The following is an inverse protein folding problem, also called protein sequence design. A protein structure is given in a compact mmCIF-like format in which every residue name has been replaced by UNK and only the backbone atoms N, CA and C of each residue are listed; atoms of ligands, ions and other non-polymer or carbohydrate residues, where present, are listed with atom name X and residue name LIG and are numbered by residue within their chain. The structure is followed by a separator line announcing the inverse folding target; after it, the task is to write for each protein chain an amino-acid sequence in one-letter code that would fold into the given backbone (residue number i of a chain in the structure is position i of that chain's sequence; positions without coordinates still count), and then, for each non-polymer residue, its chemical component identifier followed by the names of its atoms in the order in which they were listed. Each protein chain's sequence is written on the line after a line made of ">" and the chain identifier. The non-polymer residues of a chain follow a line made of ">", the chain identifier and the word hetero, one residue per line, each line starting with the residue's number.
data_IF_181438486962
#
_entry.id   IF_181438486962
#
_cell.length_a   1.000
_cell.length_b   1.000
_cell.length_c   1.000
_cell.angle_alpha   90.00
_cell.angle_beta   90.00
_cell.angle_gamma   90.00
#
_symmetry.space_group_name_H-M   'P 1'
#
loop_
_entity.id
_entity.type
_entity.pdbx_description
1 polymer ?
#
# COMPACT_ATOMS: atom_id res chain seq x y z
N UNK A 1 18.59 -0.50 -11.41
CA UNK A 1 18.48 -0.91 -10.27
C UNK A 1 18.25 -0.05 -8.88
N UNK A 2 17.59 0.40 -8.05
CA UNK A 2 17.65 0.92 -6.22
C UNK A 2 19.21 -0.10 -6.09
N UNK A 3 19.78 0.55 -5.75
CA UNK A 3 20.75 -0.03 -4.37
C UNK A 3 20.88 0.50 -3.12
N UNK A 4 19.93 -0.43 -2.22
CA UNK A 4 19.28 -0.24 -0.85
C UNK A 4 18.53 -0.99 -0.67
N UNK A 5 19.01 -1.14 0.90
CA UNK A 5 17.61 -1.94 1.56
C UNK A 5 16.21 -1.52 1.87
N UNK A 6 15.07 -1.97 2.27
CA UNK A 6 14.37 -1.81 2.27
C UNK A 6 14.08 -0.61 3.75
N UNK A 7 14.90 -0.63 4.68
CA UNK A 7 14.34 0.00 5.54
C UNK A 7 15.02 1.79 5.46
N UNK A 8 16.21 1.60 4.51
CA UNK A 8 16.59 3.23 3.75
C UNK A 8 15.59 3.46 3.40
N UNK A 9 14.79 2.83 2.56
CA UNK A 9 13.79 3.05 1.42
C UNK A 9 12.73 4.00 2.28
N UNK A 10 12.52 3.31 3.51
CA UNK A 10 11.20 3.28 4.39
C UNK A 10 11.60 5.09 4.60
N UNK A 11 12.39 4.83 5.50
CA UNK A 11 13.51 6.24 6.27
C UNK A 11 13.53 7.79 5.39
N UNK A 12 13.72 7.42 4.13
CA UNK A 12 13.73 8.35 3.21
C UNK A 12 12.47 8.64 2.68
N UNK A 13 10.92 8.24 2.89
CA UNK A 13 9.77 8.21 3.08
C UNK A 13 9.44 9.10 4.09
N UNK A 14 9.84 8.35 5.26
CA UNK A 14 9.56 9.19 6.22
C UNK A 14 9.96 10.63 6.31
N UNK A 15 11.29 10.87 6.26
CA UNK A 15 11.96 11.86 6.27
C UNK A 15 11.47 13.20 4.88
N UNK A 16 10.41 12.86 4.18
CA UNK A 16 9.58 13.47 3.24
C UNK A 16 8.91 14.15 3.94
N UNK A 17 8.37 13.82 5.27
CA UNK A 17 7.11 14.89 6.42
C UNK A 17 7.99 16.07 6.70
N UNK A 18 9.55 16.02 6.71
CA UNK A 18 10.34 16.65 7.74
C UNK A 18 11.04 17.56 6.41
N UNK A 19 11.42 17.58 5.66
CA UNK A 19 11.69 18.12 4.68
C UNK A 19 11.04 19.53 3.99
N UNK A 20 9.96 18.37 3.60
CA UNK A 20 8.58 19.95 2.71
C UNK A 20 7.30 20.09 3.63
N UNK A 21 7.31 21.64 3.43
CA UNK A 21 6.22 21.95 3.73
C UNK A 21 4.39 21.10 4.24
N UNK A 22 4.15 21.20 5.28
CA UNK A 22 3.38 20.35 5.51
C UNK A 22 1.91 19.93 4.72
N UNK A 23 1.63 20.63 3.87
CA UNK A 23 0.81 21.11 2.48
C UNK A 23 1.48 20.65 1.26
N UNK A 24 2.43 19.91 1.68
CA UNK A 24 2.96 19.42 0.30
C UNK A 24 2.41 17.97 -0.36
N UNK A 25 2.62 18.07 -1.66
CA UNK A 25 1.71 16.23 -2.01
C UNK A 25 2.59 16.01 -3.11
N UNK A 26 3.18 14.66 -3.09
CA UNK A 26 3.89 13.72 -3.71
C UNK A 26 2.89 13.32 -4.52
N UNK A 27 3.21 12.92 -5.62
CA UNK A 27 2.98 12.03 -7.13
C UNK A 27 3.67 10.81 -6.64
N UNK A 28 3.03 9.66 -6.13
CA UNK A 28 3.19 7.97 -5.97
C UNK A 28 2.86 7.55 -6.63
N UNK A 29 3.98 6.88 -7.66
CA UNK A 29 3.66 5.78 -8.80
C UNK A 29 4.76 4.52 -8.92
N UNK A 30 4.38 3.53 -9.46
CA UNK A 30 5.06 2.49 -8.64
C UNK A 30 5.96 2.16 -10.42
N UNK A 31 5.52 2.33 -11.43
CA UNK A 31 5.72 2.62 -12.89
C UNK A 31 5.58 4.18 -13.74
N UNK A 32 5.83 4.58 -14.47
CA UNK A 32 5.65 5.66 -15.46
C UNK A 32 5.79 5.10 -17.32
N UNK A 33 5.98 6.43 -18.16
CA UNK A 33 6.70 6.19 -19.58
C UNK A 33 7.97 5.62 -19.35
N UNK A 34 8.65 6.45 -18.13
CA UNK A 34 10.10 6.34 -18.21
C UNK A 34 11.10 5.20 -17.74
N UNK A 35 9.83 4.59 -17.31
CA UNK A 35 10.00 3.61 -16.22
C UNK A 35 9.90 1.74 -16.30
N UNK A 36 10.49 1.00 -16.37
CA UNK A 36 9.40 -0.36 -16.68
C UNK A 36 8.59 -1.00 -15.95
N UNK A 37 7.71 -1.56 -16.20
CA UNK A 37 6.89 -1.92 -16.14
C UNK A 37 6.56 -2.65 -14.80
N UNK A 38 5.76 -2.50 -13.19
CA UNK A 38 6.07 -3.24 -11.74
C UNK A 38 6.11 -4.48 -12.65
N UNK A 39 5.00 -4.74 -12.87
CA UNK A 39 4.69 -6.28 -13.65
C UNK A 39 5.78 -7.07 -14.06
N UNK A 40 6.87 -6.68 -14.89
CA UNK A 40 8.18 -6.77 -15.14
C UNK A 40 9.06 -7.00 -13.61
N UNK A 41 9.10 -6.35 -12.69
CA UNK A 41 9.80 -6.58 -11.25
C UNK A 41 9.69 -7.72 -10.40
N UNK A 42 8.15 -7.77 -10.02
CA UNK A 42 7.71 -8.27 -9.23
C UNK A 42 8.19 -9.82 -9.20
N UNK A 43 8.20 -10.79 -7.97
CA UNK A 43 9.03 -12.03 -8.05
C UNK A 43 7.47 -12.84 -8.27
N UNK A 44 6.84 -13.15 -7.41
CA UNK A 44 5.57 -13.78 -7.78
C UNK A 44 4.48 -12.53 -8.55
N UNK A 45 3.27 -12.66 -9.41
CA UNK A 45 2.73 -12.04 -9.85
C UNK A 45 1.57 -11.17 -8.81
N UNK A 46 1.20 -12.32 -8.24
CA UNK A 46 0.53 -11.70 -7.35
C UNK A 46 1.11 -10.40 -5.81
N UNK A 47 2.63 -10.70 -5.65
CA UNK A 47 3.05 -8.42 -5.24
C UNK A 47 2.41 -7.82 -5.97
N UNK A 48 2.06 -7.72 -6.96
CA UNK A 48 1.25 -6.52 -7.71
C UNK A 48 0.56 -5.91 -6.57
N UNK A 49 -0.19 -6.51 -6.23
CA UNK A 49 -1.31 -6.20 -5.12
C UNK A 49 -0.47 -5.73 -4.10
N UNK A 50 0.14 -5.85 -3.23
CA UNK A 50 0.94 -5.38 -2.31
C UNK A 50 1.45 -3.88 -2.68
N UNK A 51 2.25 -4.08 -3.51
CA UNK A 51 3.09 -2.90 -4.27
C UNK A 51 2.27 -1.91 -4.28
N UNK A 52 1.02 -2.37 -5.17
CA UNK A 52 -0.44 -1.20 -5.59
C UNK A 52 -1.03 -0.72 -4.01
N UNK A 53 -1.37 -1.41 -3.28
CA UNK A 53 -1.87 -1.28 -1.42
C UNK A 53 -0.93 -0.20 -1.56
N UNK A 54 0.68 -0.51 -1.24
CA UNK A 54 1.42 0.44 -0.72
C UNK A 54 0.80 1.79 -1.25
N UNK A 55 1.76 1.96 -2.58
CA UNK A 55 1.12 2.84 -3.39
C UNK A 55 0.36 3.77 -3.16
N UNK A 56 -0.93 2.91 -2.98
CA UNK A 56 -1.99 3.85 -2.24
C UNK A 56 -2.09 4.33 -1.17
N UNK A 57 -1.47 3.74 0.01
CA UNK A 57 -1.30 3.97 1.06
C UNK A 57 -0.18 4.91 1.79
N UNK A 58 0.72 5.54 0.56
CA UNK A 58 1.43 6.53 0.78
C UNK A 58 0.98 7.75 0.58
N UNK A 59 1.62 8.96 1.55
CA UNK A 59 1.16 10.13 1.58
C UNK A 59 0.99 10.94 0.44
N UNK A 60 0.18 11.42 -0.37
CA UNK A 60 -0.03 11.91 -1.71
C UNK A 60 -0.77 11.56 -2.48
N UNK A 61 -1.08 11.94 -3.55
CA UNK A 61 -1.63 11.47 -4.93
C UNK A 61 -1.04 9.91 -5.43
N UNK A 62 -2.05 9.06 -5.60
CA UNK A 62 -1.54 8.00 -6.42
C UNK A 62 -1.71 7.78 -7.85
N UNK A 63 -1.05 7.76 -8.51
CA UNK A 63 -0.53 7.33 -10.20
C UNK A 63 -0.89 6.43 -10.75
N UNK A 64 -2.12 5.89 -11.46
CA UNK A 64 -2.04 4.57 -12.48
C UNK A 64 -1.73 4.76 -14.01
N UNK A 65 -0.30 4.03 -14.08
CA UNK A 65 -0.03 3.93 -16.23
C UNK A 65 -0.79 3.68 -16.35
N UNK A 66 -1.37 3.73 -17.96
CA UNK A 66 -2.22 3.10 -18.90
C UNK A 66 -1.56 1.62 -18.89
N UNK A 67 -1.71 0.55 -18.47
CA UNK A 67 -2.10 -1.32 -18.40
C UNK A 67 -1.37 -1.74 -17.54
N UNK A 68 -0.66 -0.78 -16.36
CA UNK A 68 -0.47 -1.33 -15.01
C UNK A 68 -1.61 -2.37 -14.64
N UNK A 69 -2.91 -1.25 -14.50
CA UNK A 69 -4.06 -2.34 -14.10
C UNK A 69 -4.48 -3.37 -14.48
N UNK A 70 -3.81 -3.80 -16.27
CA UNK A 70 -3.96 -5.08 -17.00
C UNK A 70 -2.75 -5.94 -16.88
N UNK A 71 -1.29 -5.79 -16.01
CA UNK A 71 -0.05 -6.45 -15.76
C UNK A 71 0.69 -6.10 -16.49
N UNK A 72 0.84 -5.39 -17.59
CA UNK A 72 1.56 -5.01 -18.83
C UNK A 72 2.99 -5.15 -18.01
N UNK A 73 3.65 -6.03 -18.94
CA UNK A 73 5.33 -6.17 -18.64
C UNK A 73 5.87 -5.68 -19.59
N UNK A 74 5.66 -5.28 -20.78
CA UNK A 74 6.19 -4.23 -21.28
C UNK A 74 6.47 -2.94 -21.60
N UNK A 75 7.16 -2.20 -21.02
CA UNK A 75 7.29 -0.93 -21.00
C UNK A 75 7.17 -0.49 -22.69
N UNK A 76 5.94 0.33 -23.09
CA UNK A 76 5.47 1.11 -24.47
C UNK A 76 7.38 1.51 -24.97
N UNK A 77 7.20 1.25 -26.20
CA UNK A 77 8.25 2.14 -26.85
C UNK A 77 7.89 3.87 -27.03
N UNK A 78 8.53 4.70 -26.92
CA UNK A 78 8.30 6.37 -26.89
C UNK A 78 8.54 6.65 -28.46
N UNK A 79 9.27 5.68 -29.13
CA UNK A 79 9.46 6.15 -30.77
C UNK A 79 8.79 5.66 -31.59
N UNK A 80 8.00 3.92 -31.73
CA UNK A 80 7.59 3.53 -32.61
C UNK A 80 6.17 3.03 -31.85
N UNK A 81 4.71 2.59 -32.66
CA UNK A 81 3.89 2.59 -32.32
C UNK A 81 3.76 1.16 -31.67
N UNK A 82 4.30 1.39 -30.20
CA UNK A 82 4.15 -0.04 -29.43
C UNK A 82 2.45 -0.03 -28.39
N UNK A 83 1.60 -1.06 -28.83
CA UNK A 83 0.22 -0.90 -27.72
C UNK A 83 0.44 -1.58 -26.98
N UNK A 84 -0.60 -0.87 -25.75
CA UNK A 84 -0.60 -1.35 -24.47
C UNK A 84 -1.23 -3.01 -24.68
N UNK A 85 -0.44 -3.72 -23.69
CA UNK A 85 -1.26 -4.93 -23.70
C UNK A 85 -2.56 -5.12 -22.91
N UNK A 86 -3.59 -5.77 -23.35
CA UNK A 86 -4.75 -5.05 -22.29
C UNK A 86 -5.40 -6.72 -22.07
N UNK A 87 -5.09 -7.82 -22.28
CA UNK A 87 -4.92 -9.45 -22.41
C UNK A 87 -5.30 -10.05 -20.89
N UNK A 88 -4.81 -9.33 -19.75
CA UNK A 88 -4.22 -9.81 -18.76
C UNK A 88 -5.37 -8.45 -17.66
N UNK A 89 -6.46 -7.97 -18.42
CA UNK A 89 -6.97 -6.80 -17.97
C UNK A 89 -8.33 -7.69 -16.88
N UNK A 90 -8.83 -9.07 -17.37
CA UNK A 90 -10.00 -9.51 -16.63
C UNK A 90 -8.85 -10.80 -15.67
N UNK A 91 -7.81 -10.74 -15.43
CA UNK A 91 -7.16 -11.97 -14.96
C UNK A 91 -7.46 -11.73 -13.87
N UNK A 92 -7.51 -12.13 -13.14
CA UNK A 92 -8.09 -12.09 -11.72
C UNK A 92 -6.28 -12.52 -10.60
N UNK A 93 -6.06 -11.79 -9.68
CA UNK A 93 -4.97 -12.14 -9.10
C UNK A 93 -5.25 -12.69 -7.33
N UNK A 94 -4.61 -14.05 -7.00
CA UNK A 94 -5.22 -14.67 -6.15
C UNK A 94 -6.55 -15.66 -6.37
N UNK A 95 -7.11 -15.51 -7.76
CA UNK A 95 -8.28 -16.19 -7.80
C UNK A 95 -9.49 -15.58 -7.94
N UNK A 96 -9.15 -13.98 -7.20
CA UNK A 96 -10.85 -13.54 -6.45
C UNK A 96 -10.71 -12.41 -7.46
N UNK A 97 -10.19 -11.24 -7.45
CA UNK A 97 -10.46 -9.93 -7.89
C UNK A 97 -9.75 -9.56 -9.16
N UNK A 98 -10.04 -9.00 -10.09
CA UNK A 98 -9.08 -8.04 -11.40
C UNK A 98 -8.50 -6.85 -10.69
N UNK A 99 -7.44 -6.83 -11.21
CA UNK A 99 -6.09 -5.95 -10.19
C UNK A 99 -6.96 -4.17 -10.62
N UNK A 100 -7.49 -4.02 -11.62
CA UNK A 100 -8.70 -3.00 -12.02
C UNK A 100 -9.79 -3.08 -10.61
N UNK A 101 -10.15 -4.07 -10.15
CA UNK A 101 -10.66 -4.13 -9.24
C UNK A 101 -10.74 -3.46 -8.03
N UNK A 102 -9.41 -4.12 -7.46
CA UNK A 102 -8.83 -3.72 -6.49
C UNK A 102 -8.17 -2.24 -6.82
N UNK A 103 -7.40 -1.47 -7.70
CA UNK A 103 -7.22 -0.46 -7.78
C UNK A 103 -8.41 0.19 -7.41
N UNK A 104 -9.81 0.32 -7.89
CA UNK A 104 -11.07 0.76 -7.65
C UNK A 104 -10.90 0.93 -6.32
N UNK A 105 -11.21 -0.10 -5.78
CA UNK A 105 -11.23 -0.34 -3.83
C UNK A 105 -10.29 0.67 -3.47
N UNK A 106 -8.98 0.32 -3.59
CA UNK A 106 -8.21 1.30 -2.47
C UNK A 106 -8.46 2.81 -3.36
N UNK A 107 -8.47 3.17 -4.34
CA UNK A 107 -9.03 4.26 -4.95
C UNK A 107 -10.14 4.99 -3.98
N UNK A 108 -11.00 4.24 -3.67
CA UNK A 108 -12.18 4.52 -2.58
C UNK A 108 -11.39 4.24 -1.29
N UNK A 109 -10.97 3.75 -0.68
CA UNK A 109 -10.75 3.92 0.47
C UNK A 109 -9.56 5.32 0.67
N UNK A 110 -9.04 5.54 -0.36
CA UNK A 110 -7.86 7.01 -0.67
C UNK A 110 -8.64 8.13 -0.39
N UNK A 111 -9.73 8.18 -0.99
CA UNK A 111 -10.64 9.13 -0.79
C UNK A 111 -11.33 9.66 0.84
N UNK A 112 -10.71 8.75 1.84
CA UNK A 112 -11.13 9.35 3.58
C UNK A 112 -10.34 10.36 3.36
N UNK A 113 -11.15 11.34 4.07
CA UNK A 113 -10.31 12.18 5.08
C UNK A 113 -9.71 12.26 5.62
N UNK A 114 -9.22 10.88 6.10
CA UNK A 114 -7.78 10.53 6.81
C UNK A 114 -6.38 11.06 6.48
N UNK A 115 -6.85 10.26 4.87
CA UNK A 115 -5.14 10.89 3.90
C UNK A 115 -4.67 12.23 3.41
N UNK A 116 -5.76 13.26 3.81
CA UNK A 116 -5.98 14.60 3.78
C UNK A 116 -5.18 14.73 4.73
N UNK A 117 -5.96 15.27 6.36
CA UNK A 117 -5.91 15.28 7.38
C UNK A 117 -5.29 14.92 8.57
N UNK A 118 -5.06 13.52 8.44
CA UNK A 118 -4.78 12.43 9.39
C UNK A 118 -3.03 12.70 9.18
N UNK A 119 -2.44 12.33 10.45
CA UNK A 119 -1.11 11.95 10.62
C UNK A 119 -0.46 10.99 10.29
N UNK A 120 0.33 11.31 8.76
CA UNK A 120 0.75 9.95 8.68
C UNK A 120 2.13 9.44 9.36
N UNK A 121 2.68 7.91 9.67
CA UNK A 121 3.37 7.39 9.95
C UNK A 121 3.93 6.38 9.46
N UNK A 122 5.07 6.11 8.80
CA UNK A 122 5.24 4.66 8.28
C UNK A 122 6.78 4.14 8.89
N UNK A 123 7.10 2.60 9.14
CA UNK A 123 8.04 2.17 9.59
C UNK A 123 8.16 0.40 8.79
N UNK A 124 9.52 0.24 9.35
CA UNK A 124 9.65 -1.35 8.61
C UNK A 124 9.21 -1.81 10.18
N UNK A 125 8.26 -3.28 9.83
CA UNK A 125 7.70 -3.90 10.75
C UNK A 125 8.92 -5.13 11.22
N UNK A 126 8.78 -5.77 12.16
CA UNK A 126 9.15 -6.58 13.40
C UNK A 126 9.47 -8.04 12.42
N UNK A 127 9.16 -8.17 11.63
CA UNK A 127 9.37 -9.10 10.61
C UNK A 127 9.90 -8.92 9.12
N UNK A 128 11.40 -9.10 9.00
CA UNK A 128 11.83 -8.67 7.86
C UNK A 128 11.31 -8.62 6.27
N UNK A 129 11.76 -7.43 5.62
CA UNK A 129 10.95 -7.09 4.67
C UNK A 129 9.41 -6.74 4.68
N UNK A 130 9.19 -6.34 6.02
CA UNK A 130 7.34 -5.75 6.18
C UNK A 130 7.44 -4.91 6.38
N UNK A 131 6.53 -3.69 6.20
CA UNK A 131 6.29 -2.31 6.43
C UNK A 131 4.75 -2.34 6.61
N UNK A 132 4.97 -1.12 7.92
CA UNK A 132 3.58 -0.83 8.88
C UNK A 132 3.48 0.97 8.05
N UNK A 133 2.12 0.95 7.49
CA UNK A 133 1.82 2.60 7.55
C UNK A 133 0.53 2.79 8.54
N UNK A 134 0.69 3.72 9.20
CA UNK A 134 -0.25 4.13 9.92
C UNK A 134 -0.82 6.01 9.69
N UNK A 135 -2.29 6.05 9.53
CA UNK A 135 -3.24 7.21 9.33
C UNK A 135 -3.38 7.75 10.85
N UNK A 136 -3.41 8.33 11.16
CA UNK A 136 -4.28 9.06 12.91
C UNK A 136 -5.19 10.28 12.91
N UNK A 137 -5.94 9.86 12.66
CA UNK A 137 -7.12 10.96 13.07
C UNK A 137 -6.91 11.63 14.36
N UNK A 138 -7.00 12.83 14.73
CA UNK A 138 -7.00 13.82 15.93
C UNK A 138 -8.71 14.05 16.14
N UNK A 139 -9.17 14.02 17.68
CA UNK A 139 -9.65 14.53 18.32
C UNK A 139 -10.24 15.81 17.94
N UNK A 140 -11.53 16.58 17.18
CA UNK A 140 -12.05 17.70 17.36
C UNK A 140 -11.64 18.45 18.84
N UNK A 141 -11.46 18.23 19.95
CA UNK A 141 -11.59 18.52 20.99
C UNK A 141 -10.37 18.81 21.64
N UNK A 142 -9.53 17.83 21.71
CA UNK A 142 -7.97 17.88 22.29
C UNK A 142 -6.99 17.65 21.25
N UNK A 143 -5.85 18.04 21.92
CA UNK A 143 -4.64 17.86 20.89
C UNK A 143 -4.45 16.50 21.09
N UNK A 144 -4.29 15.83 22.18
CA UNK A 144 -3.04 14.98 22.66
C UNK A 144 -4.12 13.64 22.03
N UNK A 145 -5.42 13.63 21.92
CA UNK A 145 -5.99 12.38 21.76
C UNK A 145 -6.74 11.63 20.27
N UNK A 146 -6.47 10.68 19.97
CA UNK A 146 -7.11 10.55 18.44
C UNK A 146 -8.43 10.14 18.60
N UNK A 147 -9.32 10.17 17.56
CA UNK A 147 -10.20 9.13 17.25
C UNK A 147 -10.43 8.21 16.61
N UNK A 148 -9.57 7.98 15.92
CA UNK A 148 -9.57 6.60 14.59
C UNK A 148 -8.02 6.56 14.38
N UNK A 149 -8.18 4.96 13.98
CA UNK A 149 -6.40 5.21 13.00
C UNK A 149 -7.19 4.17 11.33
N UNK A 150 -6.00 4.60 10.63
CA UNK A 150 -6.12 3.52 9.87
C UNK A 150 -4.65 3.00 9.55
N UNK A 151 -4.57 1.43 9.54
CA UNK A 151 -3.08 0.87 9.60
C UNK A 151 -3.24 -0.13 7.85
N UNK A 152 -2.09 0.28 7.36
CA UNK A 152 -1.84 -0.60 6.63
C UNK A 152 -0.07 -1.67 6.37
N UNK A 153 -0.37 -2.98 6.10
CA UNK A 153 0.59 -3.85 6.28
C UNK A 153 0.74 -4.25 5.22
N UNK A 154 2.25 -4.38 4.76
CA UNK A 154 2.47 -4.82 3.30
C UNK A 154 3.83 -5.69 3.71
N UNK A 155 3.71 -7.24 3.24
CA UNK A 155 4.40 -7.80 3.43
C UNK A 155 5.34 -8.33 1.76
N UNK A 156 6.32 -7.71 1.85
CA UNK A 156 7.30 -7.61 0.42
C UNK A 156 8.32 -8.70 0.46
N UNK A 157 8.67 -9.64 1.67
CA UNK A 157 9.08 -10.55 2.62
C UNK A 157 8.76 -11.98 2.04
N UNK A 158 7.78 -11.70 1.81
CA UNK A 158 6.69 -13.32 1.63
C UNK A 158 7.09 -13.98 2.65
N UNK A 159 7.14 -13.53 3.69
CA UNK A 159 7.16 -14.45 5.06
C UNK A 159 5.60 -14.70 5.83
N UNK A 160 5.20 -15.88 6.09
CA UNK A 160 4.23 -15.82 7.15
C UNK A 160 4.41 -16.03 9.04
N UNK A 161 4.51 -15.27 9.49
CA UNK A 161 4.86 -15.42 10.80
C UNK A 161 3.57 -14.51 11.73
N UNK A 162 4.30 -14.40 13.22
CA UNK A 162 3.58 -13.20 13.73
C UNK A 162 4.51 -11.78 13.47
N UNK A 163 3.38 -10.90 13.31
CA UNK A 163 3.75 -9.49 13.30
C UNK A 163 3.30 -8.56 14.34
N UNK A 164 4.52 -8.04 15.24
CA UNK A 164 4.13 -7.21 16.48
C UNK A 164 3.52 -5.73 15.83
N UNK A 165 2.20 -5.34 15.95
CA UNK A 165 1.63 -4.44 15.81
C UNK A 165 2.30 -2.90 16.38
N UNK A 166 1.85 -1.80 16.11
CA UNK A 166 2.11 -0.36 16.93
C UNK A 166 1.37 -0.76 18.15
N UNK A 167 1.63 -0.10 19.33
CA UNK A 167 0.59 -0.20 20.75
C UNK A 167 -0.97 1.03 20.37
N UNK A 168 -0.99 1.30 19.50
CA UNK A 168 -1.98 2.08 19.14
C UNK A 168 -2.88 1.64 18.34
N UNK A 169 -2.72 -0.05 18.04
CA UNK A 169 -3.49 -1.02 17.66
C UNK A 169 -3.81 -1.79 18.86
N UNK A 170 -5.48 -1.46 19.42
CA UNK A 170 -6.13 -3.05 20.41
C UNK A 170 -5.92 -4.28 19.79
N UNK A 171 -6.22 -4.62 20.69
CA UNK A 171 -6.50 -6.57 20.32
C UNK A 171 -8.15 -6.53 20.22
N UNK A 172 -8.74 -7.50 18.86
CA UNK A 172 -9.93 -7.56 18.45
C UNK A 172 -9.78 -7.98 17.42
N UNK A 173 -11.26 -7.90 16.81
CA UNK A 173 -11.46 -8.25 15.51
C UNK A 173 -11.62 -7.12 14.33
N UNK A 174 -10.98 -7.09 13.07
CA UNK A 174 -10.84 -5.97 12.20
C UNK A 174 -11.33 -6.74 10.70
N UNK A 175 -12.32 -5.55 10.03
CA UNK A 175 -12.07 -6.03 8.41
C UNK A 175 -11.01 -5.80 7.49
N UNK A 176 -10.27 -6.64 6.94
CA UNK A 176 -9.42 -5.68 5.90
C UNK A 176 -10.18 -5.43 4.49
N UNK A 177 -9.99 -4.45 4.44
CA UNK A 177 -10.37 -3.50 3.51
C UNK A 177 -10.37 -3.20 1.93
N UNK A 178 -9.22 -3.97 2.03
CA UNK A 178 -8.51 -4.25 0.60
C UNK A 178 -9.43 -5.62 0.35
N UNK A 179 -10.03 -6.61 0.77
CA UNK A 179 -10.35 -7.74 0.24
C UNK A 179 -11.68 -7.45 0.25
N UNK A 180 -11.97 -8.30 -1.09
CA UNK A 180 -13.47 -8.05 -1.61
C UNK A 180 -14.63 -9.31 -0.49
N UNK A 181 -14.00 -9.97 0.41
CA UNK A 181 -14.63 -10.91 1.12
C UNK A 181 -14.55 -9.99 2.56
N UNK A 182 -14.71 -9.43 2.78
CA UNK A 182 -15.21 -8.40 4.10
C UNK A 182 -13.82 -9.68 5.31
N UNK A 183 -12.76 -10.08 4.34
CA UNK A 183 -11.69 -11.20 5.10
C UNK A 183 -11.32 -10.33 7.13
N UNK A 184 -11.62 -11.57 7.66
CA UNK A 184 -11.46 -10.67 9.09
C UNK A 184 -10.34 -10.83 9.83
N UNK A 185 -9.68 -9.98 10.55
CA UNK A 185 -7.90 -9.84 10.82
C UNK A 185 -8.16 -10.27 12.10
N UNK A 186 -8.09 -10.94 12.99
CA UNK A 186 -7.56 -11.15 14.17
C UNK A 186 -6.26 -10.61 14.84
N UNK A 187 -6.23 -9.83 16.04
CA UNK A 187 -4.89 -8.90 17.03
C UNK A 187 -5.19 -9.47 18.22
N UNK A 188 -4.60 -10.17 18.80
CA UNK A 188 -4.21 -10.56 19.96
C UNK A 188 -2.77 -10.47 20.35
N UNK A 189 -2.96 -10.34 21.83
CA UNK A 189 -1.64 -9.87 22.39
C UNK A 189 -0.41 -9.47 21.40
N UNK A 190 -1.23 -8.03 21.00
CA UNK A 190 -0.52 -7.18 20.00
C UNK A 190 -0.08 -7.66 18.55
N UNK A 191 -0.36 -8.92 18.62
CA UNK A 191 0.05 -9.56 17.02
C UNK A 191 -0.86 -9.56 16.64
N UNK A 192 -0.50 -9.79 15.31
CA UNK A 192 -1.46 -10.62 14.31
C UNK A 192 -0.64 -11.49 13.38
N UNK A 193 -1.31 -12.69 12.57
CA UNK A 193 -0.60 -13.40 11.89
C UNK A 193 -0.58 -12.77 10.51
N UNK A 194 0.81 -12.27 10.33
CA UNK A 194 1.03 -12.34 8.40
C UNK A 194 0.90 -13.47 7.48
N UNK A 195 0.12 -12.87 6.52
CA UNK A 195 -0.30 -13.53 5.13
C UNK A 195 0.94 -13.14 4.18
N UNK A 196 0.60 -13.43 2.98
CA UNK A 196 0.66 -12.62 1.87
C UNK A 196 0.65 -11.71 1.34
N UNK A 197 -0.83 -11.18 1.56
CA UNK A 197 -1.52 -10.43 1.25
C UNK A 197 -1.43 -9.20 1.97
N UNK A 198 -1.60 -8.05 1.23
CA UNK A 198 -1.53 -6.92 2.21
C UNK A 198 -2.69 -6.35 3.01
N UNK A 199 -2.29 -6.05 4.23
CA UNK A 199 -3.70 -5.74 5.06
C UNK A 199 -3.83 -3.72 5.26
N UNK A 200 -5.17 -3.59 5.08
CA UNK A 200 -5.78 -2.84 5.21
C UNK A 200 -6.88 -2.62 5.84
N UNK A 201 -6.87 -1.72 7.62
CA UNK A 201 -7.75 -1.83 8.44
C UNK A 201 -8.14 -0.41 9.14
N UNK A 202 -9.20 -0.34 9.43
CA UNK A 202 -10.01 0.73 10.64
C UNK A 202 -9.56 0.07 11.83
N UNK A 203 -9.61 1.01 13.05
CA UNK A 203 -9.60 1.12 14.07
C UNK A 203 -10.18 1.98 14.84
#
# INVERSE_FOLDING_TARGET
>A
SGAGDLETYINHIARQEEIYPGNYVKLRCLENHDQPRIASQVLLPEQIVTYTAFQFMLKGAAMVYNGQEAMDKKQPSLFDRDLVNWDKLNEKVWGEETLSGIISRLAGIKKSKIFADGIFEIKTGSVKDTVVILYKERKETGKEEYSSFLCGIFNFGLRASGLVLPEAIPDGEYENLISPENEKICVKDGKLTLGLRPLIFKV
#
